data_IF_502076733875
#
_entry.id   IF_502076733875
#
_cell.length_a   1.000
_cell.length_b   1.000
_cell.length_c   1.000
_cell.angle_alpha   90.00
_cell.angle_beta   90.00
_cell.angle_gamma   90.00
#
_symmetry.space_group_name_H-M   'P 1'
#
loop_
_entity.id
_entity.type
_entity.pdbx_description
1 polymer ?
#
# COMPACT_ATOMS: atom_id res chain seq x y z
N UNK A 1 16.53 6.43 -13.26
CA UNK A 1 17.60 5.14 -13.02
C UNK A 1 16.44 3.77 -12.87
N UNK A 2 17.03 2.84 -13.71
CA UNK A 2 15.72 1.16 -14.27
C UNK A 2 16.29 0.48 -13.16
N UNK A 3 16.07 0.19 -12.55
CA UNK A 3 16.39 -1.24 -11.43
C UNK A 3 15.52 -2.50 -12.29
N UNK A 4 16.76 -3.08 -11.46
CA UNK A 4 16.56 -4.71 -11.99
C UNK A 4 15.31 -5.52 -11.95
N UNK A 5 14.74 -4.93 -10.99
CA UNK A 5 13.27 -5.48 -10.55
C UNK A 5 12.36 -4.50 -10.03
N UNK A 6 11.26 -4.94 -10.26
CA UNK A 6 10.08 -4.27 -10.43
C UNK A 6 9.27 -4.25 -8.96
N UNK A 7 9.80 -4.18 -7.68
CA UNK A 7 8.84 -4.70 -6.59
C UNK A 7 8.62 -4.01 -5.48
N UNK A 8 7.70 -4.24 -5.09
CA UNK A 8 7.06 -3.13 -3.50
C UNK A 8 6.62 -4.33 -2.60
N UNK A 9 6.51 -4.02 -1.77
CA UNK A 9 5.74 -4.82 -0.05
C UNK A 9 5.52 -3.83 0.89
N UNK A 10 4.10 -5.24 0.95
CA UNK A 10 3.16 -4.55 1.88
C UNK A 10 2.77 -5.46 2.50
N UNK A 11 3.02 -5.05 4.09
CA UNK A 11 2.36 -5.83 5.37
C UNK A 11 1.04 -5.21 5.86
N UNK A 12 0.08 -5.99 6.39
CA UNK A 12 -1.19 -5.75 6.69
C UNK A 12 -0.85 -6.85 7.95
N UNK A 13 -1.19 -5.73 9.43
CA UNK A 13 -1.06 -6.49 10.47
C UNK A 13 -2.42 -6.32 11.16
N UNK A 14 -3.65 -6.64 12.16
CA UNK A 14 -4.20 -6.30 12.85
C UNK A 14 -3.94 -6.35 14.08
N UNK A 15 -4.34 -5.22 14.80
CA UNK A 15 -4.14 -4.66 16.26
C UNK A 15 -5.69 -4.93 16.97
N UNK A 16 -5.43 -6.04 17.84
CA UNK A 16 -7.17 -6.24 18.63
C UNK A 16 -6.71 -5.10 19.39
N UNK A 17 -6.01 -4.27 19.94
CA UNK A 17 -6.19 -3.25 21.09
C UNK A 17 -7.02 -2.76 20.69
N UNK A 18 -7.08 -1.66 19.17
CA UNK A 18 -7.58 -0.77 18.57
C UNK A 18 -8.52 -0.96 17.63
N UNK A 19 -8.64 -2.37 17.16
CA UNK A 19 -9.69 -2.89 16.57
C UNK A 19 -9.12 -1.83 15.00
N UNK A 20 -8.38 -2.23 14.69
CA UNK A 20 -7.29 -1.76 13.58
C UNK A 20 -6.74 -2.02 13.13
N UNK A 21 -6.41 -2.37 11.56
CA UNK A 21 -5.48 -2.82 10.48
C UNK A 21 -4.12 -1.61 10.53
N UNK A 22 -3.02 -2.26 10.62
CA UNK A 22 -1.64 -1.51 10.72
C UNK A 22 -1.15 -1.90 9.25
N UNK A 23 -0.82 -0.92 8.13
CA UNK A 23 -0.23 -1.45 6.91
C UNK A 23 0.96 -0.87 6.82
N UNK A 24 2.10 -1.12 6.49
CA UNK A 24 3.67 -0.76 6.13
C UNK A 24 3.38 -1.03 4.47
N UNK A 25 3.74 -0.10 3.60
CA UNK A 25 4.27 -0.21 2.17
C UNK A 25 5.31 0.56 1.76
N UNK A 26 6.66 -0.30 1.60
CA UNK A 26 7.69 0.09 0.83
C UNK A 26 8.16 -0.08 -0.71
N UNK A 27 8.11 1.19 -1.34
CA UNK A 27 8.60 1.09 -2.81
C UNK A 27 9.55 2.13 -2.93
N UNK A 28 10.13 1.36 -4.28
CA UNK A 28 11.11 2.80 -4.69
C UNK A 28 10.58 4.51 -4.80
N UNK A 29 11.61 5.18 -4.44
CA UNK A 29 10.95 6.79 -4.52
C UNK A 29 10.51 6.91 -6.21
N UNK A 30 11.34 7.34 -7.06
CA UNK A 30 11.89 7.35 -8.25
C UNK A 30 10.46 6.40 -9.03
N UNK A 31 10.15 5.37 -8.66
CA UNK A 31 8.62 4.45 -9.12
C UNK A 31 7.68 5.03 -8.86
N UNK A 32 7.41 5.49 -7.56
CA UNK A 32 6.46 6.05 -6.93
C UNK A 32 6.04 7.54 -8.10
N UNK A 33 7.05 8.01 -7.63
CA UNK A 33 7.19 9.63 -9.09
C UNK A 33 6.45 9.34 -10.41
N UNK A 34 7.27 8.50 -10.68
CA UNK A 34 6.44 8.29 -12.44
C UNK A 34 5.18 7.30 -12.20
N UNK A 35 4.94 6.64 -11.31
CA UNK A 35 2.95 5.89 -11.10
C UNK A 35 2.22 7.09 -10.89
N UNK A 36 2.46 8.33 -10.19
CA UNK A 36 2.11 9.26 -9.38
C UNK A 36 1.66 10.56 -11.26
N UNK A 37 2.72 10.25 -11.68
CA UNK A 37 2.93 10.66 -13.25
C UNK A 37 1.75 9.91 -14.32
N UNK A 38 2.25 8.91 -14.16
CA UNK A 38 0.75 8.02 -14.83
C UNK A 38 -0.92 8.66 -14.74
N UNK A 39 -1.06 8.76 -13.58
CA UNK A 39 -2.04 9.33 -12.75
C UNK A 39 -2.38 10.32 -12.84
N UNK A 40 -1.71 11.43 -13.08
CA UNK A 40 -2.10 12.96 -14.39
C UNK A 40 -1.27 13.64 -12.60
N UNK A 41 -0.49 13.30 -11.62
CA UNK A 41 -0.47 13.59 -10.01
C UNK A 41 1.11 13.92 -10.29
N UNK A 42 1.91 14.45 -11.07
CA UNK A 42 2.78 14.72 -11.54
C UNK A 42 3.44 15.58 -10.15
N UNK A 43 4.62 15.21 -9.85
CA UNK A 43 5.15 16.14 -8.61
C UNK A 43 6.89 15.41 -8.70
N UNK A 44 7.42 16.79 -8.48
CA UNK A 44 8.77 16.31 -8.10
C UNK A 44 9.47 15.99 -6.51
N UNK A 45 10.52 15.21 -6.93
CA UNK A 45 10.85 14.61 -5.23
C UNK A 45 11.07 16.06 -4.41
N UNK A 46 10.72 17.17 -4.48
CA UNK A 46 11.40 18.43 -3.46
C UNK A 46 9.65 18.79 -2.81
N UNK A 47 8.38 18.40 -3.47
CA UNK A 47 7.20 18.48 -3.01
C UNK A 47 6.83 17.69 -2.08
N UNK A 48 7.59 16.57 -1.64
CA UNK A 48 7.67 15.62 -0.89
C UNK A 48 8.38 15.61 0.06
N UNK A 49 9.86 16.30 0.17
CA UNK A 49 10.70 16.80 1.14
C UNK A 49 10.12 17.22 2.42
N UNK A 50 9.15 18.26 1.97
CA UNK A 50 8.64 19.23 3.61
C UNK A 50 7.85 18.49 4.46
N UNK A 51 7.22 17.24 3.81
CA UNK A 51 6.17 16.69 4.76
C UNK A 51 4.99 17.07 5.16
N UNK A 52 4.66 17.98 4.10
CA UNK A 52 3.43 18.84 4.76
C UNK A 52 1.93 18.83 4.65
N UNK A 53 1.40 19.40 4.86
CA UNK A 53 -0.19 19.05 4.70
C UNK A 53 -0.08 18.56 3.49
N UNK A 54 -0.23 19.32 2.15
CA UNK A 54 -0.38 18.65 0.88
C UNK A 54 0.34 17.74 0.10
N UNK A 55 1.45 17.50 0.49
CA UNK A 55 2.10 16.49 -0.04
C UNK A 55 1.78 14.96 0.87
N UNK A 56 1.28 14.77 2.34
CA UNK A 56 0.85 14.00 2.65
C UNK A 56 -0.77 13.26 1.88
N UNK A 57 -1.57 14.55 1.66
CA UNK A 57 -2.62 14.05 1.08
C UNK A 57 -2.67 13.68 -0.53
N UNK A 58 -1.33 13.70 -1.02
CA UNK A 58 -0.98 13.29 -2.46
C UNK A 58 -0.85 12.16 -2.17
N UNK A 59 -0.21 11.67 -1.43
CA UNK A 59 0.42 10.27 -0.80
C UNK A 59 -0.88 9.69 -0.10
N UNK A 60 -1.90 9.82 0.55
CA UNK A 60 -2.85 9.20 1.22
C UNK A 60 -3.73 9.11 0.04
N UNK A 61 -4.12 10.01 -0.95
CA UNK A 61 -4.97 9.76 -1.71
C UNK A 61 -4.28 8.54 -3.22
N UNK A 62 -3.12 8.64 -3.26
CA UNK A 62 -2.71 7.77 -4.23
C UNK A 62 -2.77 6.27 -3.52
N UNK A 63 -2.52 6.33 -2.17
CA UNK A 63 -2.50 4.82 -1.68
C UNK A 63 -3.74 4.21 -1.83
N UNK A 64 -5.30 5.09 -1.15
CA UNK A 64 -6.20 4.99 -1.13
C UNK A 64 -6.70 4.31 -3.07
N UNK A 65 -6.37 4.93 -3.98
CA UNK A 65 -6.63 4.86 -5.61
C UNK A 65 -5.88 3.44 -5.84
N UNK A 66 -4.83 2.95 -5.34
CA UNK A 66 -4.41 1.93 -5.70
C UNK A 66 -3.67 0.93 -4.79
N UNK A 67 -4.10 0.85 -3.26
CA UNK A 67 -3.97 -0.52 -2.38
C UNK A 67 -5.75 -0.11 -2.01
N UNK A 68 -6.57 -0.95 -2.01
CA UNK A 68 -8.20 -1.62 -2.00
C UNK A 68 -7.48 -2.95 -1.05
N UNK A 69 -8.31 -2.14 0.63
CA UNK A 69 -8.46 -3.16 1.04
C UNK A 69 -10.04 -3.13 1.20
N UNK A 70 -10.67 -4.47 1.22
CA UNK A 70 -11.89 -4.60 1.78
C UNK A 70 -11.72 -5.66 3.52
N UNK A 71 -12.20 -5.26 4.44
CA UNK A 71 -12.39 -6.52 5.67
C UNK A 71 -14.09 -6.83 5.50
N UNK A 72 -13.96 -8.06 5.99
CA UNK A 72 -15.36 -8.81 5.72
C UNK A 72 -16.30 -7.77 4.50
N UNK A 73 -15.83 -7.75 3.06
CA UNK A 73 -16.52 -7.13 2.32
C UNK A 73 -17.12 -5.71 1.99
N UNK A 74 -16.51 -5.26 3.28
CA UNK A 74 -16.44 -3.72 3.46
C UNK A 74 -15.18 -3.26 2.95
N UNK A 75 -14.96 -2.18 2.06
CA UNK A 75 -14.36 -1.50 1.39
C UNK A 75 -13.35 -0.15 2.54
N UNK A 76 -12.52 -0.09 2.78
CA UNK A 76 -12.08 0.35 3.96
C UNK A 76 -11.17 1.59 3.32
N UNK A 77 -11.30 3.31 3.82
CA UNK A 77 -10.51 4.56 3.63
C UNK A 77 -9.11 4.08 4.43
N UNK A 78 -8.13 4.17 4.17
CA UNK A 78 -6.80 4.48 4.58
C UNK A 78 -6.15 5.89 4.90
N UNK A 79 -6.18 5.84 6.39
CA UNK A 79 -5.52 7.16 6.81
C UNK A 79 -3.94 7.17 6.96
N UNK A 80 -3.02 8.08 6.19
CA UNK A 80 -1.55 7.64 6.49
C UNK A 80 -0.88 8.63 7.81
N UNK A 81 -0.42 7.60 8.24
CA UNK A 81 0.49 8.07 9.94
C UNK A 81 1.32 8.32 9.96
N UNK A 82 2.73 7.76 8.71
CA UNK A 82 3.80 8.62 8.54
C UNK A 82 4.43 7.84 6.99
N UNK A 83 5.14 9.19 6.57
CA UNK A 83 5.86 9.04 5.69
C UNK A 83 7.19 9.26 5.75
N UNK A 84 7.96 8.63 5.20
CA UNK A 84 9.53 8.68 4.99
C UNK A 84 10.18 8.25 3.68
N UNK A 85 10.99 9.04 3.64
CA UNK A 85 11.79 9.03 2.50
C UNK A 85 13.21 8.75 2.35
N UNK A 86 14.03 7.62 2.58
CA UNK A 86 15.41 7.81 2.84
C UNK A 86 15.91 7.27 1.56
N UNK A 87 16.79 7.70 1.34
CA UNK A 87 17.47 7.48 0.21
C UNK A 87 16.71 7.27 -1.32
N UNK A 88 16.56 6.63 -2.02
CA UNK A 88 15.41 6.13 -2.94
C UNK A 88 14.43 5.05 -2.59
N UNK A 89 14.23 5.00 -1.25
CA UNK A 89 12.88 4.60 -0.94
C UNK A 89 12.02 4.73 -0.14
N UNK A 90 10.79 5.18 -0.53
CA UNK A 90 9.25 5.59 -0.11
C UNK A 90 9.31 4.25 1.33
N UNK A 91 8.70 4.82 2.38
CA UNK A 91 8.10 3.78 3.73
C UNK A 91 6.99 4.89 3.89
N UNK A 92 5.75 3.89 3.94
CA UNK A 92 4.34 4.76 4.58
C UNK A 92 3.70 3.52 5.25
N UNK A 93 3.05 4.54 6.51
CA UNK A 93 1.99 3.91 7.60
C UNK A 93 1.42 4.35 7.50
N UNK A 94 0.05 3.31 7.26
CA UNK A 94 -1.14 3.46 6.73
C UNK A 94 -2.06 2.48 7.96
N UNK A 95 -3.53 3.21 8.64
CA UNK A 95 -4.43 2.86 9.36
C UNK A 95 -5.62 2.81 8.82
N UNK A 96 -6.16 1.93 9.18
CA UNK A 96 -7.49 1.29 8.91
C UNK A 96 -8.61 0.89 9.69
N UNK A 97 -9.55 1.58 10.06
CA UNK A 97 -10.25 1.56 11.33
C UNK A 97 -11.16 0.08 10.52
N UNK A 98 -11.48 -0.70 11.73
CA UNK A 98 -12.07 -1.70 11.58
C UNK A 98 -13.30 -2.08 12.53
N UNK A 99 -14.41 -2.80 12.49
CA UNK A 99 -15.62 -2.43 13.62
C UNK A 99 -15.57 -4.23 14.13
N UNK A 100 -14.69 -4.45 13.59
CA UNK A 100 -14.66 -6.30 14.58
C UNK A 100 -13.13 -6.59 13.90
N UNK A 101 -13.18 -8.21 14.60
CA UNK A 101 -11.90 -8.65 14.12
C UNK A 101 -12.20 -9.43 12.82
N UNK A 102 -11.40 -9.30 12.00
CA UNK A 102 -11.38 -9.56 10.43
C UNK A 102 -12.13 -11.06 10.22
N UNK A 103 -12.79 -11.19 9.23
CA UNK A 103 -13.11 -12.86 8.84
C UNK A 103 -12.48 -13.11 7.81
N UNK A 104 -12.32 -11.76 6.82
CA UNK A 104 -11.89 -11.46 5.68
C UNK A 104 -11.43 -10.43 5.18
N UNK A 105 -9.80 -11.08 4.38
CA UNK A 105 -9.50 -9.30 4.44
C UNK A 105 -9.25 -9.64 2.12
N UNK A 106 -9.44 -8.86 1.38
CA UNK A 106 -9.73 -9.09 0.05
C UNK A 106 -8.75 -7.35 -0.02
N UNK A 107 -7.77 -7.59 -1.38
CA UNK A 107 -6.65 -7.01 -1.46
C UNK A 107 -6.47 -6.53 -2.39
N UNK A 108 -6.74 -5.83 -3.04
CA UNK A 108 -6.58 -5.24 -4.23
C UNK A 108 -5.52 -4.37 -4.88
N UNK A 109 -4.47 -4.64 -5.17
CA UNK A 109 -2.61 -4.04 -5.53
C UNK A 109 -2.53 -3.78 -6.46
N UNK A 110 -2.67 -2.05 -6.84
CA UNK A 110 -2.30 -1.92 -8.12
C UNK A 110 -1.50 -1.08 -8.16
N UNK A 111 -0.31 -0.69 -7.26
CA UNK A 111 0.69 -0.39 -7.20
C UNK A 111 1.89 -0.82 -8.29
N UNK A 112 1.71 0.75 -9.01
CA UNK A 112 2.86 0.58 -9.80
C UNK A 112 2.36 -0.59 -11.22
N UNK A 113 1.21 -1.34 -11.05
CA UNK A 113 0.93 -2.21 -12.40
C UNK A 113 0.72 -1.81 -13.67
N UNK A 114 0.21 -0.72 -13.79
CA UNK A 114 -0.17 -0.17 -15.34
C UNK A 114 1.65 0.47 -15.62
N UNK A 115 2.61 0.93 -14.96
CA UNK A 115 3.64 1.52 -15.44
C UNK A 115 4.83 0.42 -15.64
N UNK A 116 4.94 -1.07 -14.75
CA UNK A 116 5.39 -1.83 -15.27
C UNK A 116 4.81 -3.47 -15.50
N UNK A 117 5.19 -4.20 -16.74
CA UNK A 117 4.47 -4.88 -17.06
C UNK A 117 4.92 -6.42 -16.01
N UNK A 118 5.99 -5.83 -15.30
CA UNK A 118 6.51 -6.98 -14.83
C UNK A 118 6.80 -6.76 -13.17
N UNK A 119 5.46 -5.87 -13.07
CA UNK A 119 5.40 -5.45 -11.54
C UNK A 119 5.12 -6.65 -10.51
N UNK A 120 6.15 -7.00 -9.06
CA UNK A 120 5.68 -7.83 -8.47
C UNK A 120 5.53 -6.99 -7.08
N UNK A 121 4.40 -6.94 -6.18
CA UNK A 121 3.90 -6.69 -5.05
C UNK A 121 3.76 -7.71 -4.35
N UNK A 122 4.55 -7.46 -3.45
CA UNK A 122 4.69 -8.62 -2.43
C UNK A 122 3.92 -8.13 -0.85
N UNK A 123 3.45 -9.51 -0.79
CA UNK A 123 2.06 -8.81 0.61
C UNK A 123 2.41 -9.66 1.65
N UNK A 124 2.52 -9.89 3.13
CA UNK A 124 2.28 -10.85 4.13
C UNK A 124 0.78 -10.01 4.78
N UNK A 125 0.16 -10.86 5.42
CA UNK A 125 -1.24 -10.11 5.89
C UNK A 125 -1.34 -11.14 7.49
N UNK A 126 -1.01 -10.62 9.03
CA UNK A 126 -1.44 -11.76 9.97
C UNK A 126 -2.25 -10.84 10.71
N UNK A 127 -3.31 -11.73 11.17
CA UNK A 127 -4.46 -11.68 11.98
C UNK A 127 -4.56 -12.49 13.19
N UNK A 128 -4.15 -12.17 14.23
CA UNK A 128 -4.05 -13.28 15.38
C UNK A 128 -2.47 -14.43 14.81
N UNK A 129 -3.05 -16.23 14.89
CA UNK A 129 -2.33 -16.79 15.22
C UNK A 129 -2.63 -16.83 12.98
N UNK A 130 -3.06 -16.01 12.13
CA UNK A 130 -3.09 -16.00 10.65
C UNK A 130 -1.85 -15.64 9.91
N UNK A 131 -1.00 -16.31 9.86
CA UNK A 131 -0.17 -15.30 8.77
C UNK A 131 -0.13 -16.34 7.22
N UNK A 132 -0.10 -14.82 6.31
CA UNK A 132 0.20 -15.69 5.22
C UNK A 132 0.79 -14.73 3.81
N UNK A 133 1.84 -14.87 3.21
CA UNK A 133 2.86 -14.20 2.62
C UNK A 133 2.45 -14.66 0.86
N UNK A 134 2.06 -13.67 0.12
CA UNK A 134 1.74 -13.80 -1.32
C UNK A 134 2.21 -12.88 -2.35
N UNK A 135 2.77 -12.85 -3.86
CA UNK A 135 3.16 -12.39 -4.59
C UNK A 135 2.02 -11.81 -5.44
N UNK A 136 1.46 -10.66 -5.84
CA UNK A 136 0.67 -10.08 -6.70
C UNK A 136 1.59 -9.65 -7.59
N UNK A 137 0.87 -9.27 -8.82
CA UNK A 137 1.58 -9.41 -10.33
C UNK A 137 0.35 -8.24 -10.79
N UNK A 138 0.83 -7.29 -11.96
CA UNK A 138 0.41 -6.56 -13.10
C UNK A 138 -0.65 -7.45 -13.60
N UNK A 139 -0.98 -8.72 -13.78
CA UNK A 139 -1.94 -9.35 -14.34
C UNK A 139 -2.89 -9.54 -12.93
N UNK A 140 -2.39 -10.43 -11.94
CA UNK A 140 -3.23 -10.85 -10.78
C UNK A 140 -3.07 -9.87 -10.27
N UNK A 141 -3.66 -8.79 -9.40
CA UNK A 141 -4.14 -7.44 -8.80
C UNK A 141 -4.69 -7.79 -7.71
N UNK A 142 -5.60 -9.06 -7.47
CA UNK A 142 -6.54 -9.26 -6.16
C UNK A 142 -6.60 -10.59 -5.59
N UNK A 143 -6.13 -10.51 -4.32
CA UNK A 143 -6.58 -11.68 -3.69
C UNK A 143 -7.45 -11.81 -2.62
N UNK A 144 -8.00 -12.75 -1.80
CA UNK A 144 -8.51 -12.97 -0.98
C UNK A 144 -8.09 -13.92 0.24
N UNK A 145 -7.69 -13.18 1.42
CA UNK A 145 -7.45 -14.27 2.69
C UNK A 145 -8.41 -14.25 3.39
N UNK A 146 -8.34 -15.92 3.84
CA UNK A 146 -9.99 -16.31 4.88
C UNK A 146 -9.66 -16.75 6.05
N UNK A 147 -9.74 -15.91 6.98
CA UNK A 147 -8.83 -15.88 8.08
C UNK A 147 -9.60 -16.48 9.05
N UNK A 148 -11.38 -16.98 8.42
CA UNK A 148 -11.79 -17.78 9.65
C UNK A 148 -12.93 -18.33 8.56
#
# INVERSE_FOLDING_TARGET
MLHPVHVTMTSIDYVPESDSLKVFVKMYFDDFLLDLGQGGESRTADFFSSKDQASLNVVENYLNRKLLIRVNKRLLPGKLDKLEIVDNEVRLNIGYNISKQPDVITVRNLIMTELFSDQSNLMIVKVNNFEEGIKLTAEITETTFKIK
#
